data_IF_422844390425
#
_entry.id   IF_422844390425
#
_cell.length_a   1.000
_cell.length_b   1.000
_cell.length_c   1.000
_cell.angle_alpha   90.00
_cell.angle_beta   90.00
_cell.angle_gamma   90.00
#
_symmetry.space_group_name_H-M   'P 1'
#
loop_
_entity.id
_entity.type
_entity.pdbx_description
1 polymer ?
#
# COMPACT_ATOMS: atom_id res chain seq x y z
N UNK A 1 -25.33 0.02 -24.96
CA UNK A 1 -25.74 0.41 -23.92
C UNK A 1 -25.06 0.13 -22.79
N UNK A 2 -25.64 -1.34 -22.13
CA UNK A 2 -24.96 -1.90 -20.98
C UNK A 2 -23.16 -1.72 -21.23
N UNK A 3 -22.52 -1.36 -21.51
CA UNK A 3 -21.13 -1.40 -21.01
C UNK A 3 -21.06 0.26 -21.43
N UNK A 4 -21.65 0.80 -22.21
CA UNK A 4 -21.36 2.51 -21.65
C UNK A 4 -21.63 2.97 -20.84
N UNK A 5 -22.94 2.25 -19.78
CA UNK A 5 -23.36 2.99 -18.67
C UNK A 5 -22.70 2.60 -17.49
N UNK A 6 -21.73 1.19 -17.62
CA UNK A 6 -20.98 0.59 -16.95
C UNK A 6 -19.86 1.80 -16.96
N UNK A 7 -19.34 2.04 -17.87
CA UNK A 7 -17.85 3.26 -17.80
C UNK A 7 -17.94 3.80 -17.55
N UNK A 8 -19.19 4.32 -17.58
CA UNK A 8 -19.63 6.12 -17.11
C UNK A 8 -19.94 6.06 -15.80
N UNK A 9 -20.69 5.08 -15.16
CA UNK A 9 -21.02 5.02 -13.72
C UNK A 9 -19.70 4.95 -12.68
N UNK A 10 -18.66 4.08 -13.69
CA UNK A 10 -17.19 3.67 -13.04
C UNK A 10 -16.68 5.06 -12.99
N UNK A 11 -17.08 5.87 -14.08
CA UNK A 11 -15.94 6.90 -14.05
C UNK A 11 -16.49 8.31 -13.35
N UNK A 12 -17.74 8.75 -13.12
CA UNK A 12 -18.25 9.23 -12.34
C UNK A 12 -18.09 9.16 -10.54
N UNK A 13 -18.43 8.08 -10.20
CA UNK A 13 -17.88 6.96 -8.79
C UNK A 13 -16.50 7.64 -8.83
N UNK A 14 -15.65 7.14 -9.16
CA UNK A 14 -14.25 7.16 -9.46
C UNK A 14 -13.62 8.99 -9.59
N UNK A 15 -14.15 9.74 -10.50
CA UNK A 15 -14.19 11.23 -10.06
C UNK A 15 -14.44 11.77 -9.14
N UNK A 16 -15.95 11.59 -8.71
CA UNK A 16 -16.32 12.09 -7.07
C UNK A 16 -15.39 11.35 -5.78
N UNK A 17 -15.00 10.33 -6.02
CA UNK A 17 -14.19 9.54 -4.94
C UNK A 17 -12.87 10.55 -4.58
N UNK A 18 -12.26 10.71 -6.23
CA UNK A 18 -10.75 11.78 -6.47
C UNK A 18 -11.00 12.96 -5.98
N UNK A 19 -12.46 13.70 -5.91
CA UNK A 19 -12.54 15.00 -6.09
C UNK A 19 -13.13 15.15 -4.50
N UNK A 20 -13.10 13.75 -4.10
CA UNK A 20 -13.59 13.89 -1.91
C UNK A 20 -12.37 13.53 -1.77
N UNK A 21 -11.46 12.72 -1.70
CA UNK A 21 -10.13 12.84 -1.09
C UNK A 21 -8.89 13.58 -1.34
N UNK A 22 -9.29 14.67 -2.79
CA UNK A 22 -8.35 15.95 -2.22
C UNK A 22 -6.93 15.45 -2.30
N UNK A 23 -6.29 16.33 -1.64
CA UNK A 23 -4.51 16.04 -1.44
C UNK A 23 -4.52 14.06 -1.25
N UNK A 24 -4.93 13.50 -0.40
CA UNK A 24 -4.73 12.35 -0.99
C UNK A 24 -5.29 11.01 -1.71
N UNK A 25 -5.47 11.89 -3.22
CA UNK A 25 -6.29 11.22 -4.15
C UNK A 25 -5.32 10.91 -4.71
N UNK A 26 -3.53 11.38 -4.90
CA UNK A 26 -2.76 11.17 -5.50
C UNK A 26 -1.67 10.21 -5.48
N UNK A 27 -1.97 10.23 -3.78
CA UNK A 27 -1.00 9.07 -3.36
C UNK A 27 -2.11 7.77 -3.30
N UNK A 28 -3.14 7.73 -3.18
CA UNK A 28 -4.01 6.43 -3.62
C UNK A 28 -4.21 6.11 -4.68
N UNK A 29 -3.86 7.04 -5.81
CA UNK A 29 -3.88 6.74 -6.89
C UNK A 29 -2.37 5.89 -7.43
N UNK A 30 -1.01 6.36 -6.75
CA UNK A 30 0.04 5.45 -6.97
C UNK A 30 -0.10 4.43 -5.84
N UNK A 31 -0.40 3.83 -4.92
CA UNK A 31 -0.51 2.80 -4.16
C UNK A 31 -1.49 2.10 -4.85
N UNK A 32 -2.70 2.36 -5.43
CA UNK A 32 -3.42 1.15 -6.37
C UNK A 32 -2.39 0.91 -7.65
N UNK A 33 -2.11 1.75 -8.45
CA UNK A 33 -1.15 1.31 -9.66
C UNK A 33 0.01 0.83 -8.73
N UNK A 34 0.89 0.89 -7.97
CA UNK A 34 2.10 -0.22 -7.13
C UNK A 34 0.99 -1.32 -7.02
N UNK A 35 -0.12 -1.54 -6.44
CA UNK A 35 -0.76 -2.49 -6.18
C UNK A 35 -1.48 -3.69 -7.09
N UNK A 36 -1.37 -2.62 -8.09
CA UNK A 36 -1.72 -3.73 -9.51
C UNK A 36 -0.38 -4.16 -10.02
N UNK A 37 0.83 -3.19 -10.35
CA UNK A 37 1.97 -3.75 -10.71
C UNK A 37 2.66 -4.91 -9.69
N UNK A 38 2.64 -5.00 -8.60
CA UNK A 38 2.42 -6.23 -7.50
C UNK A 38 2.16 -7.22 -8.08
N UNK A 39 0.84 -6.98 -8.28
CA UNK A 39 0.26 -8.49 -8.33
C UNK A 39 1.08 -9.06 -9.84
N UNK A 40 0.25 -8.10 -11.03
CA UNK A 40 1.19 -8.72 -12.30
C UNK A 40 2.52 -9.12 -11.74
N UNK A 41 3.75 -8.42 -11.26
CA UNK A 41 4.60 -9.28 -11.19
C UNK A 41 4.97 -10.76 -10.37
N UNK A 42 3.85 -10.61 -9.19
CA UNK A 42 3.96 -11.77 -7.92
C UNK A 42 2.92 -13.02 -9.19
N UNK A 43 2.16 -12.62 -9.93
CA UNK A 43 1.83 -13.43 -10.92
C UNK A 43 2.56 -14.24 -11.67
N UNK A 44 3.26 -13.42 -12.49
CA UNK A 44 4.49 -13.68 -13.19
C UNK A 44 5.19 -14.65 -12.47
N UNK A 45 6.02 -13.96 -11.47
CA UNK A 45 6.48 -15.05 -10.84
C UNK A 45 6.01 -16.30 -10.35
N UNK A 46 4.95 -16.51 -10.03
CA UNK A 46 4.25 -17.79 -9.60
C UNK A 46 4.04 -18.56 -10.96
N UNK A 47 3.84 -17.89 -12.14
CA UNK A 47 3.74 -18.55 -13.15
C UNK A 47 5.54 -19.90 -13.62
N UNK A 48 6.61 -18.61 -13.49
CA UNK A 48 7.56 -18.74 -13.82
C UNK A 48 7.92 -20.02 -12.85
N UNK A 49 7.66 -20.09 -11.74
CA UNK A 49 8.04 -21.18 -10.39
C UNK A 49 6.80 -22.41 -10.63
N UNK A 50 6.15 -22.34 -11.73
CA UNK A 50 4.84 -23.28 -11.58
C UNK A 50 4.00 -23.52 -10.42
N UNK A 51 3.91 -22.78 -9.68
CA UNK A 51 3.12 -22.57 -8.11
C UNK A 51 1.85 -21.61 -8.88
N UNK A 52 1.31 -21.87 -9.62
CA UNK A 52 0.45 -20.87 -9.94
C UNK A 52 -0.89 -21.78 -9.00
N UNK A 53 -0.92 -21.57 -7.95
CA UNK A 53 -2.63 -21.70 -7.50
C UNK A 53 -3.11 -20.40 -6.66
N UNK A 54 -4.56 -21.20 -7.25
CA UNK A 54 -5.44 -19.95 -6.75
C UNK A 54 -5.47 -18.90 -4.98
N UNK A 55 -4.78 -20.11 -4.46
CA UNK A 55 -5.21 -19.98 -2.42
C UNK A 55 -4.46 -18.36 -3.20
N UNK A 56 -3.12 -18.35 -3.36
CA UNK A 56 -2.10 -17.43 -3.32
C UNK A 56 -2.56 -15.92 -3.71
N UNK A 57 -3.18 -16.45 -4.82
CA UNK A 57 -3.22 -14.95 -6.10
C UNK A 57 -4.76 -14.62 -4.83
N UNK A 58 -5.59 -15.17 -4.37
CA UNK A 58 -7.16 -14.80 -3.37
C UNK A 58 -6.78 -13.76 -2.21
N UNK A 59 -5.02 -14.86 -1.94
CA UNK A 59 -4.71 -14.17 -0.42
C UNK A 59 -3.99 -12.83 -1.01
N UNK A 60 -3.29 -12.52 -1.81
CA UNK A 60 -2.70 -11.14 -2.55
C UNK A 60 -4.27 -10.33 -2.47
N UNK A 61 -5.16 -10.36 -2.75
CA UNK A 61 -6.08 -9.35 -3.42
C UNK A 61 -6.85 -9.60 -2.15
N UNK A 62 -7.03 -10.35 -1.06
CA UNK A 62 -7.44 -9.95 0.41
C UNK A 62 -6.67 -8.99 1.27
N UNK A 63 -5.29 -9.34 1.04
CA UNK A 63 -3.95 -8.47 1.82
C UNK A 63 -4.14 -6.83 1.05
N UNK A 64 -4.02 -6.68 -0.36
CA UNK A 64 -4.57 -5.46 -1.27
C UNK A 64 -6.24 -4.75 -0.33
N UNK A 65 -6.97 -5.48 -0.13
CA UNK A 65 -8.07 -5.03 0.38
C UNK A 65 -8.29 -4.19 1.61
N UNK A 66 -7.07 -4.96 2.78
CA UNK A 66 -6.54 -4.53 3.70
C UNK A 66 -6.02 -3.25 3.91
N UNK A 67 -5.26 -3.35 2.64
CA UNK A 67 -4.82 -1.83 2.62
C UNK A 67 -5.56 -0.90 2.51
N UNK A 68 -6.51 -1.07 2.11
CA UNK A 68 -7.92 0.03 1.76
C UNK A 68 -8.21 0.46 3.12
N UNK A 69 -8.73 -0.30 3.76
CA UNK A 69 -9.15 -0.36 4.92
C UNK A 69 -8.17 0.34 6.09
N UNK A 70 -6.89 -0.07 5.80
CA UNK A 70 -5.44 1.06 6.66
C UNK A 70 -5.96 1.92 6.44
N UNK A 71 -6.05 2.53 4.98
CA UNK A 71 -5.78 3.92 4.60
C UNK A 71 -7.25 4.73 5.28
N UNK A 72 -8.55 4.09 4.81
CA UNK A 72 -9.91 4.39 5.64
C UNK A 72 -9.51 4.88 7.52
N UNK A 73 -8.87 3.80 7.78
CA UNK A 73 -8.47 4.16 9.22
C UNK A 73 -7.68 5.09 9.73
N UNK A 74 -6.44 5.60 8.98
CA UNK A 74 -5.65 6.67 8.72
C UNK A 74 -6.48 8.11 8.56
N UNK A 75 -7.19 7.79 7.35
CA UNK A 75 -8.77 8.86 7.41
C UNK A 75 -9.41 9.70 8.34
N UNK A 76 -10.09 8.11 9.20
CA UNK A 76 -10.85 8.29 10.38
C UNK A 76 -10.06 9.40 11.29
N UNK A 77 -8.94 8.79 11.62
CA UNK A 77 -7.63 9.33 12.86
C UNK A 77 -7.30 10.73 12.39
N UNK A 78 -7.33 11.41 11.07
CA UNK A 78 -7.16 12.85 10.79
C UNK A 78 -8.79 13.29 11.02
N UNK A 79 -9.80 12.68 10.89
CA UNK A 79 -11.33 13.48 11.04
C UNK A 79 -11.20 13.65 12.46
N UNK A 80 -10.62 12.52 13.31
CA UNK A 80 -11.17 12.22 15.00
C UNK A 80 -10.22 13.33 15.51
N UNK A 81 -8.99 13.73 14.86
CA UNK A 81 -7.90 14.88 15.74
C UNK A 81 -8.54 16.28 14.69
N UNK A 82 -9.41 16.20 13.73
CA UNK A 82 -9.75 17.87 13.31
C UNK A 82 -10.54 18.15 14.90
N UNK A 83 -11.68 17.39 14.95
CA UNK A 83 -12.55 17.98 15.89
C UNK A 83 -11.68 18.12 17.07
N UNK A 84 -10.73 17.51 17.41
CA UNK A 84 -10.23 17.94 18.90
C UNK A 84 -9.72 19.21 18.67
N UNK A 85 -9.07 19.60 17.43
CA UNK A 85 -8.34 20.65 17.20
C UNK A 85 -8.95 21.57 17.04
N UNK A 86 -9.73 21.68 16.46
CA UNK A 86 -10.92 22.78 16.31
C UNK A 86 -11.77 22.95 17.00
N UNK A 87 -11.76 22.33 18.30
CA UNK A 87 -12.35 22.63 19.78
C UNK A 87 -11.32 23.19 20.48
N UNK A 88 -9.81 23.02 20.39
CA UNK A 88 -8.92 23.78 21.11
C UNK A 88 -8.53 25.14 20.23
N UNK A 89 -9.47 25.75 19.12
CA UNK A 89 -8.95 27.15 18.43
C UNK A 89 -7.65 26.76 17.67
N UNK A 90 -7.00 25.80 17.45
CA UNK A 90 -6.33 25.69 16.60
C UNK A 90 -6.65 25.44 14.94
N UNK A 91 -6.07 26.20 14.04
CA UNK A 91 -6.57 25.59 12.56
C UNK A 91 -5.27 24.65 11.86
N UNK A 92 -6.21 23.70 11.24
CA UNK A 92 -5.16 22.19 11.02
C UNK A 92 -4.96 22.86 9.40
N UNK A 93 -4.29 23.19 8.72
CA UNK A 93 -4.21 23.65 7.14
C UNK A 93 -4.20 22.13 6.18
N UNK A 94 -3.94 21.22 7.05
CA UNK A 94 -3.77 19.74 6.38
C UNK A 94 -5.06 18.60 6.54
N UNK A 95 -5.41 18.28 5.99
CA UNK A 95 -6.82 17.67 6.13
C UNK A 95 -6.78 16.48 6.01
N UNK A 96 -5.93 15.72 5.65
CA UNK A 96 -5.87 14.06 5.74
C UNK A 96 -3.99 14.04 5.65
N UNK A 97 -3.57 13.65 6.91
CA UNK A 97 -2.35 13.63 7.51
C UNK A 97 -2.11 12.13 7.70
N UNK A 98 -2.41 11.73 9.08
CA UNK A 98 -2.35 10.66 9.01
C UNK A 98 -2.96 9.25 7.81
N UNK A 99 -3.99 9.83 6.97
CA UNK A 99 -4.00 9.20 5.72
C UNK A 99 -3.42 8.97 4.70
N UNK A 100 -2.45 9.70 4.54
CA UNK A 100 -1.27 10.15 3.73
C UNK A 100 -0.42 9.65 4.16
N UNK A 101 0.43 9.83 5.48
CA UNK A 101 1.42 8.86 5.81
C UNK A 101 0.86 7.23 5.81
N UNK A 102 0.34 6.80 6.19
CA UNK A 102 -0.55 5.34 5.78
C UNK A 102 -0.27 5.47 4.36
N UNK A 103 -0.90 5.89 3.74
CA UNK A 103 -0.89 5.81 2.06
C UNK A 103 0.82 5.72 1.40
N UNK A 104 1.43 6.53 2.39
CA UNK A 104 3.04 6.29 1.45
C UNK A 104 3.54 5.00 2.18
N UNK A 105 3.61 4.86 3.48
CA UNK A 105 3.83 3.77 3.95
C UNK A 105 4.03 2.21 3.30
N UNK A 106 2.42 2.29 3.10
CA UNK A 106 1.53 1.32 2.12
C UNK A 106 2.42 0.71 1.02
N UNK A 107 2.46 1.97 0.37
CA UNK A 107 3.13 2.34 -1.26
C UNK A 107 4.63 1.38 -1.37
N UNK A 108 5.30 1.70 -0.11
CA UNK A 108 6.78 1.67 0.04
C UNK A 108 6.33 0.24 0.02
N UNK A 109 5.95 -0.48 1.12
CA UNK A 109 6.09 -2.05 1.30
C UNK A 109 5.06 -2.44 -0.40
N UNK A 110 4.31 -2.25 -1.21
CA UNK A 110 4.01 -2.44 -2.32
C UNK A 110 5.47 -2.54 -3.49
N UNK A 111 6.51 -1.46 -3.31
CA UNK A 111 7.59 -1.51 -4.04
C UNK A 111 7.95 -2.31 -3.73
N UNK A 112 8.93 -2.69 -2.50
CA UNK A 112 9.58 -3.82 -2.23
C UNK A 112 9.15 -4.80 -2.39
N UNK A 113 7.44 -4.94 -2.37
CA UNK A 113 7.07 -6.59 -2.72
C UNK A 113 7.31 -6.57 -4.38
N UNK A 114 7.13 -5.82 -4.82
CA UNK A 114 7.77 -5.43 -6.81
C UNK A 114 9.06 -5.88 -6.95
N UNK A 115 9.29 -5.22 -5.92
CA UNK A 115 11.53 -5.67 -6.36
C UNK A 115 11.55 -6.68 -5.64
N UNK A 116 10.84 -7.83 -5.22
CA UNK A 116 11.07 -8.98 -4.75
C UNK A 116 10.58 -10.08 -5.87
N UNK A 117 9.20 -9.48 -6.15
CA UNK A 117 8.98 -10.28 -7.71
C UNK A 117 9.80 -10.26 -8.87
N UNK A 118 10.24 -9.07 -9.04
CA UNK A 118 11.70 -8.77 -10.17
C UNK A 118 12.74 -9.57 -10.42
N UNK A 119 13.23 -9.48 -8.78
CA UNK A 119 14.59 -9.97 -8.21
C UNK A 119 14.09 -11.73 -8.60
N UNK A 120 13.20 -12.22 -7.92
CA UNK A 120 12.74 -13.95 -8.12
C UNK A 120 12.41 -14.10 -9.65
N UNK A 121 12.21 -13.00 -10.34
CA UNK A 121 11.81 -13.24 -11.75
C UNK A 121 13.38 -13.59 -12.75
N UNK A 122 14.01 -12.93 -11.80
CA UNK A 122 15.76 -13.35 -12.81
C UNK A 122 16.13 -11.42 -13.45
N UNK A 123 15.35 -10.63 -13.21
CA UNK A 123 15.44 -9.40 -14.10
C UNK A 123 16.99 -9.06 -13.50
N UNK A 124 17.73 -8.43 -14.43
CA UNK A 124 19.25 -8.20 -13.90
C UNK A 124 19.27 -6.86 -13.44
N UNK A 125 20.33 -6.59 -11.97
CA UNK A 125 20.34 -5.99 -11.20
C UNK A 125 19.76 -6.29 -9.94
N UNK A 126 18.33 -6.47 -9.90
CA UNK A 126 17.62 -6.88 -9.13
C UNK A 126 18.37 -8.12 -7.83
N UNK A 127 19.09 -9.23 -8.27
CA UNK A 127 18.81 -9.87 -7.53
C UNK A 127 20.28 -9.69 -6.82
N UNK A 128 21.31 -8.35 -6.97
CA UNK A 128 21.84 -7.83 -5.75
C UNK A 128 21.34 -6.69 -4.66
N UNK A 129 20.34 -6.19 -5.40
CA UNK A 129 19.06 -5.42 -4.47
C UNK A 129 18.69 -6.08 -3.21
N UNK A 130 17.94 -7.38 -3.71
CA UNK A 130 17.60 -7.92 -2.96
C UNK A 130 18.63 -8.55 -1.43
N UNK A 131 19.94 -8.74 -2.17
CA UNK A 131 21.22 -9.02 -0.80
C UNK A 131 21.37 -7.87 -0.07
N UNK A 132 21.02 -6.89 -0.69
CA UNK A 132 20.77 -5.19 0.70
C UNK A 132 19.87 -4.77 1.03
N UNK A 133 18.71 -5.44 0.40
CA UNK A 133 17.28 -5.42 1.07
C UNK A 133 17.05 -6.50 2.49
N UNK A 134 17.60 -7.84 2.05
CA UNK A 134 18.07 -8.84 2.88
C UNK A 134 18.95 -8.63 4.36
N UNK A 135 19.93 -7.74 4.00
CA UNK A 135 20.86 -7.43 4.66
C UNK A 135 20.39 -6.57 5.80
N UNK A 136 19.64 -5.06 5.44
CA UNK A 136 19.10 -4.04 5.69
C UNK A 136 17.53 -4.89 7.23
N UNK A 137 16.83 -5.88 6.25
CA UNK A 137 16.12 -6.65 7.15
C UNK A 137 16.70 -6.98 8.35
N UNK A 138 17.75 -8.06 8.20
CA UNK A 138 18.05 -8.65 9.33
C UNK A 138 18.60 -7.50 10.50
N UNK A 139 19.45 -6.54 10.01
CA UNK A 139 19.65 -5.76 11.27
C UNK A 139 18.60 -4.77 11.75
N UNK A 140 17.63 -4.44 11.24
CA UNK A 140 16.42 -4.17 11.61
C UNK A 140 15.68 -5.05 12.98
N UNK A 141 15.55 -6.35 11.88
CA UNK A 141 14.89 -7.52 13.18
C UNK A 141 16.13 -7.67 13.97
N UNK A 142 17.24 -7.62 14.03
CA UNK A 142 18.14 -7.92 15.58
C UNK A 142 18.11 -7.22 16.19
N UNK A 143 17.63 -5.38 15.93
CA UNK A 143 17.72 -4.66 17.08
C UNK A 143 15.79 -4.77 17.95
N UNK A 144 15.17 -5.02 17.11
CA UNK A 144 14.04 -5.61 17.76
C UNK A 144 13.90 -6.57 18.43
N UNK A 145 14.77 -7.49 18.24
CA UNK A 145 15.11 -8.62 19.64
C UNK A 145 15.99 -7.81 20.55
N UNK A 146 16.65 -7.35 20.03
CA UNK A 146 17.60 -6.70 21.31
C UNK A 146 16.29 -5.80 22.56
N UNK A 147 15.37 -5.40 21.75
CA UNK A 147 14.64 -4.71 22.98
C UNK A 147 13.70 -5.73 23.43
N UNK A 148 13.21 -6.88 23.61
CA UNK A 148 12.31 -7.81 24.08
C UNK A 148 13.37 -8.52 25.05
N UNK A 149 14.61 -8.84 24.79
CA UNK A 149 15.53 -9.29 25.98
C UNK A 149 15.70 -8.97 27.78
N UNK A 150 15.19 -7.42 28.03
CA UNK A 150 15.96 -6.88 29.09
C UNK A 150 14.55 -6.52 30.17
N UNK A 151 13.92 -7.31 29.94
CA UNK A 151 12.71 -7.12 31.17
C UNK A 151 12.30 -8.59 31.55
N UNK A 152 13.78 -9.09 32.59
CA UNK A 152 14.06 -9.73 33.32
C UNK A 152 14.74 -9.51 34.84
#
# INVERSE_FOLDING_TARGET
>A
MKQTVLKTTVAVLGAGLVSYLGTLAVPMLVLLGVMLLDYITGMIKAYIRAELNSKFGIKGILKKLCYMVMVAVGAAVDYLLRGAVIGAGITLDVKLFFGMLVTVWLTINELISVMENLAAIGVPGFPRLQRILRRLRRTVADESGASDGKKE
#
